data_IF_364816921026
#
_entry.id   IF_364816921026
#
_cell.length_a   1.000
_cell.length_b   1.000
_cell.length_c   1.000
_cell.angle_alpha   90.00
_cell.angle_beta   90.00
_cell.angle_gamma   90.00
#
_symmetry.space_group_name_H-M   'P 1'
#
loop_
_entity.id
_entity.type
_entity.pdbx_description
1 polymer ?
#
# COMPACT_ATOMS: atom_id res chain seq x y z
N UNK A 1 11.21 -2.92 -30.81
CA UNK A 1 10.97 -2.52 -29.24
C UNK A 1 10.08 -3.36 -28.67
N UNK A 2 9.77 -4.06 -27.53
CA UNK A 2 8.91 -3.86 -26.54
C UNK A 2 8.10 -3.24 -26.46
N UNK A 3 6.57 -3.44 -26.58
CA UNK A 3 5.57 -1.89 -26.85
C UNK A 3 5.22 -2.01 -24.69
N UNK A 4 5.76 -2.35 -24.16
CA UNK A 4 5.44 -2.43 -22.66
C UNK A 4 6.19 -2.96 -21.43
N UNK A 5 6.46 -2.38 -20.49
CA UNK A 5 7.23 -3.68 -19.72
C UNK A 5 6.72 -3.60 -18.41
N UNK A 6 6.45 -4.93 -17.74
CA UNK A 6 6.32 -4.90 -16.32
C UNK A 6 7.32 -5.22 -15.41
N UNK A 7 7.29 -4.42 -14.51
CA UNK A 7 8.59 -4.82 -13.20
C UNK A 7 7.27 -4.44 -12.43
N UNK A 8 7.62 -6.04 -11.45
CA UNK A 8 7.30 -6.60 -10.31
C UNK A 8 8.11 -6.57 -9.11
N UNK A 9 6.93 -5.45 -7.95
CA UNK A 9 8.07 -4.80 -6.72
C UNK A 9 8.61 -3.85 -7.37
N UNK A 10 7.78 -2.73 -6.42
CA UNK A 10 8.20 -1.08 -6.52
C UNK A 10 8.96 -0.72 -5.24
N UNK A 11 9.86 -1.17 -4.92
CA UNK A 11 11.56 -1.06 -4.05
C UNK A 11 12.30 -0.10 -5.01
N UNK A 12 13.11 0.46 -4.32
CA UNK A 12 14.56 0.88 -4.69
C UNK A 12 14.87 0.41 -6.13
N UNK A 13 14.98 -0.73 -6.47
CA UNK A 13 15.59 -1.38 -7.90
C UNK A 13 14.38 -1.35 -8.49
N UNK A 14 12.94 -1.56 -8.98
CA UNK A 14 11.96 -1.28 -9.10
C UNK A 14 11.87 -0.04 -9.99
N UNK A 15 11.75 0.77 -8.49
CA UNK A 15 11.26 2.38 -8.88
C UNK A 15 12.95 2.98 -10.13
N UNK A 16 14.15 2.88 -9.99
CA UNK A 16 15.06 2.83 -10.81
C UNK A 16 14.87 2.13 -11.85
N UNK A 17 14.39 1.49 -12.20
CA UNK A 17 14.54 0.34 -13.46
C UNK A 17 13.38 0.96 -14.11
N UNK A 18 11.80 1.55 -13.49
CA UNK A 18 10.67 1.80 -14.29
C UNK A 18 11.36 3.31 -14.63
N UNK A 19 11.97 4.42 -13.88
CA UNK A 19 12.29 5.42 -14.51
C UNK A 19 13.40 5.60 -15.48
N UNK A 20 14.27 4.55 -15.80
CA UNK A 20 15.18 4.22 -16.92
C UNK A 20 14.67 3.46 -17.68
N UNK A 21 13.75 2.78 -17.47
CA UNK A 21 12.69 2.08 -19.19
C UNK A 21 12.11 3.14 -19.32
N UNK A 22 11.60 4.51 -18.65
CA UNK A 22 10.34 5.44 -19.59
C UNK A 22 10.93 6.20 -19.86
N UNK A 23 12.64 6.54 -19.56
CA UNK A 23 13.02 7.36 -20.35
C UNK A 23 12.80 7.43 -21.61
N UNK A 24 12.96 5.99 -22.51
CA UNK A 24 13.17 5.66 -23.39
C UNK A 24 11.77 5.42 -24.23
N UNK A 25 11.06 6.12 -23.72
CA UNK A 25 9.62 6.11 -24.22
C UNK A 25 8.87 5.03 -23.68
N UNK A 26 9.17 4.06 -23.29
CA UNK A 26 8.72 2.91 -23.04
C UNK A 26 7.70 2.64 -22.29
N UNK A 27 6.44 1.98 -22.39
CA UNK A 27 5.02 2.34 -21.44
C UNK A 27 5.81 0.64 -20.31
N UNK A 28 5.69 1.68 -19.44
CA UNK A 28 5.53 0.68 -17.87
C UNK A 28 4.68 0.58 -16.94
N UNK A 29 4.17 -0.71 -16.54
CA UNK A 29 3.74 -1.35 -15.53
C UNK A 29 4.43 -1.62 -14.30
N UNK A 30 4.21 -0.63 -13.21
CA UNK A 30 4.82 -0.87 -11.84
C UNK A 30 4.16 -1.36 -11.09
N UNK A 31 4.09 -3.07 -10.62
CA UNK A 31 3.42 -3.90 -9.33
C UNK A 31 3.99 -3.84 -8.60
N UNK A 32 2.99 -3.75 -7.33
CA UNK A 32 3.56 -3.91 -5.94
C UNK A 32 1.95 -4.63 -5.17
N UNK A 33 2.42 -5.81 -4.64
CA UNK A 33 1.55 -6.40 -3.27
C UNK A 33 1.18 -5.45 -2.28
N UNK A 34 1.92 -4.32 -1.94
CA UNK A 34 1.90 -3.84 -0.63
C UNK A 34 0.79 -2.32 -1.32
N UNK A 35 0.67 -1.57 0.05
CA UNK A 35 -0.29 -0.20 -0.33
C UNK A 35 0.61 0.70 -0.86
N UNK A 36 1.95 0.66 -0.72
CA UNK A 36 2.65 2.08 -1.02
C UNK A 36 4.07 1.48 -2.10
N UNK A 37 4.36 2.27 -3.51
CA UNK A 37 5.56 1.95 -3.67
C UNK A 37 7.09 2.60 -2.50
N UNK A 38 8.14 2.02 -2.94
CA UNK A 38 8.94 2.46 -1.65
C UNK A 38 10.17 1.00 -0.81
N UNK A 39 9.13 -0.01 -1.09
CA UNK A 39 9.76 -0.97 -0.32
C UNK A 39 9.99 -0.89 0.62
N UNK A 40 11.35 -1.52 1.37
CA UNK A 40 11.65 -1.77 2.49
C UNK A 40 12.80 -0.18 2.90
N UNK A 41 13.32 0.36 1.58
CA UNK A 41 14.25 2.12 1.97
C UNK A 41 13.32 2.94 2.22
N UNK A 42 11.62 2.68 2.18
CA UNK A 42 10.98 3.93 2.42
C UNK A 42 10.66 3.86 3.69
N UNK A 43 11.35 2.19 4.51
CA UNK A 43 10.88 2.07 6.23
C UNK A 43 11.85 2.21 7.05
N UNK A 44 12.88 1.91 6.51
CA UNK A 44 14.46 2.31 7.05
C UNK A 44 14.68 3.71 7.85
N UNK A 45 15.36 4.00 8.91
CA UNK A 45 15.71 5.34 9.04
C UNK A 45 17.03 5.90 8.47
N UNK A 46 17.96 5.09 8.25
CA UNK A 46 19.12 5.94 7.43
C UNK A 46 19.70 4.92 6.69
N UNK A 47 20.43 4.94 6.01
CA UNK A 47 21.42 4.21 5.26
C UNK A 47 22.68 3.55 5.63
N UNK A 48 23.01 2.55 5.56
CA UNK A 48 24.86 2.36 5.89
C UNK A 48 25.10 2.72 4.16
N UNK A 49 26.61 3.17 4.76
CA UNK A 49 27.42 3.26 5.69
C UNK A 49 27.73 4.86 5.86
N UNK A 50 26.74 5.54 4.92
CA UNK A 50 26.78 6.89 5.20
C UNK A 50 25.96 7.26 6.29
N UNK A 51 25.21 7.26 6.28
CA UNK A 51 24.00 7.26 7.33
C UNK A 51 22.95 8.27 6.99
N UNK A 52 22.99 8.44 5.91
CA UNK A 52 22.19 9.29 5.07
C UNK A 52 20.38 8.76 5.36
N UNK A 53 19.52 9.98 5.10
CA UNK A 53 18.44 9.60 5.19
C UNK A 53 17.26 8.80 4.29
N UNK A 54 17.14 7.67 4.87
CA UNK A 54 16.63 6.74 3.35
C UNK A 54 15.25 7.09 2.60
N UNK A 55 14.19 7.68 3.27
CA UNK A 55 13.47 7.97 2.78
C UNK A 55 13.27 9.42 1.87
N UNK A 56 14.31 10.21 2.55
CA UNK A 56 14.63 11.73 1.95
C UNK A 56 15.37 11.70 0.50
N UNK A 57 16.41 10.03 0.32
CA UNK A 57 16.97 10.10 -1.21
C UNK A 57 15.49 8.92 -1.77
N UNK A 58 14.88 8.28 -1.66
CA UNK A 58 13.96 7.35 -2.34
C UNK A 58 12.79 8.55 -2.38
N UNK A 59 12.32 9.39 -1.69
CA UNK A 59 10.93 9.91 -1.83
C UNK A 59 10.78 10.85 -3.28
N UNK A 60 12.18 11.76 -3.58
CA UNK A 60 12.07 12.48 -4.78
C UNK A 60 11.57 11.01 -6.29
N UNK A 61 12.44 10.04 -6.24
CA UNK A 61 12.12 9.44 -7.15
C UNK A 61 11.01 8.74 -7.03
N UNK A 62 10.54 8.25 -5.81
CA UNK A 62 8.59 7.74 -5.85
C UNK A 62 8.02 8.62 -6.51
N UNK A 63 7.85 10.06 -6.28
CA UNK A 63 7.59 11.09 -6.68
C UNK A 63 8.02 11.07 -8.01
N UNK A 64 8.61 11.09 -8.41
CA UNK A 64 8.96 10.85 -10.20
C UNK A 64 8.52 10.04 -11.19
N UNK A 65 8.16 8.73 -10.39
CA UNK A 65 7.39 7.42 -10.81
C UNK A 65 5.79 7.84 -11.19
N UNK A 66 5.32 8.37 -9.60
CA UNK A 66 3.83 8.78 -9.54
C UNK A 66 3.48 10.27 -10.65
N UNK A 67 4.35 10.57 -11.14
CA UNK A 67 4.08 11.71 -12.35
C UNK A 67 4.77 11.55 -13.47
N UNK A 68 5.36 10.48 -13.21
CA UNK A 68 5.73 9.75 -15.29
C UNK A 68 4.45 9.57 -16.08
N UNK A 69 4.51 10.30 -17.22
CA UNK A 69 3.24 9.57 -18.12
C UNK A 69 3.30 8.53 -18.42
N UNK A 70 4.86 7.56 -19.07
CA UNK A 70 4.54 6.13 -19.04
C UNK A 70 4.66 5.40 -17.73
N UNK A 71 4.69 6.26 -16.84
CA UNK A 71 4.44 4.80 -15.49
C UNK A 71 3.26 4.65 -15.07
N UNK A 72 2.91 3.37 -14.81
CA UNK A 72 1.55 3.37 -14.08
C UNK A 72 1.28 2.56 -13.24
N UNK A 73 1.12 2.95 -11.77
CA UNK A 73 1.55 2.06 -10.75
C UNK A 73 0.03 1.16 -10.37
N UNK A 74 0.68 0.41 -10.09
CA UNK A 74 -0.46 -0.96 -9.51
C UNK A 74 0.38 -1.46 -8.05
N UNK A 75 -0.37 -0.90 -7.01
CA UNK A 75 0.00 -1.47 -5.17
C UNK A 75 -1.30 -1.80 -5.30
N UNK A 76 -1.35 -2.83 -4.25
CA UNK A 76 -2.11 -3.69 -3.58
C UNK A 76 -2.17 -4.91 -4.70
N UNK A 77 -1.18 -5.55 -5.69
CA UNK A 77 -2.12 -6.19 -6.72
C UNK A 77 -0.24 -6.83 -6.66
N UNK A 78 -1.28 -8.38 -6.95
CA UNK A 78 -0.05 -9.69 -6.49
C UNK A 78 -0.08 -10.36 -8.14
N UNK A 79 0.88 -10.89 -8.08
CA UNK A 79 1.24 -11.44 -9.69
C UNK A 79 0.79 -13.04 -9.52
N UNK A 80 -0.31 -13.47 -9.82
CA UNK A 80 -0.32 -14.88 -9.53
C UNK A 80 0.74 -15.93 -10.73
N UNK A 81 0.33 -15.71 -12.15
CA UNK A 81 0.53 -16.01 -13.21
C UNK A 81 1.67 -15.42 -14.29
N UNK A 82 2.56 -16.20 -14.78
CA UNK A 82 3.05 -15.33 -15.59
C UNK A 82 3.24 -16.93 -16.79
N UNK A 83 2.77 -16.31 -18.02
CA UNK A 83 2.81 -17.36 -19.17
C UNK A 83 3.35 -16.72 -20.48
N UNK A 84 4.10 -17.76 -21.14
CA UNK A 84 4.38 -17.05 -22.10
C UNK A 84 3.33 -17.23 -23.72
N UNK A 85 3.56 -16.17 -24.28
CA UNK A 85 2.99 -15.40 -25.04
C UNK A 85 3.31 -15.68 -26.50
N UNK A 86 2.46 -15.37 -27.53
CA UNK A 86 3.35 -15.05 -28.89
C UNK A 86 3.82 -13.72 -29.24
N UNK A 87 5.35 -13.43 -28.76
CA UNK A 87 5.99 -11.88 -28.97
C UNK A 87 6.04 -11.84 -27.68
N UNK A 88 5.30 -12.02 -26.34
CA UNK A 88 5.77 -11.64 -25.12
C UNK A 88 5.03 -12.36 -24.02
N UNK A 89 4.68 -11.82 -22.99
CA UNK A 89 4.08 -12.76 -22.16
C UNK A 89 3.07 -12.04 -21.64
N UNK A 90 1.94 -13.18 -20.99
CA UNK A 90 0.18 -13.29 -20.22
C UNK A 90 0.72 -13.00 -18.89
N UNK A 91 -0.12 -12.27 -17.77
CA UNK A 91 0.43 -12.12 -16.87
C UNK A 91 -1.12 -11.97 -16.42
N UNK A 92 -1.30 -12.45 -15.33
CA UNK A 92 -2.34 -12.57 -14.67
C UNK A 92 -1.85 -12.27 -13.29
N UNK A 93 -3.07 -10.49 -13.23
CA UNK A 93 -2.55 -10.12 -11.95
C UNK A 93 -4.18 -9.96 -10.99
N UNK A 94 -3.92 -10.24 -9.45
CA UNK A 94 -4.60 -9.97 -8.43
C UNK A 94 -4.61 -8.60 -7.78
N UNK A 95 -5.83 -8.29 -8.36
CA UNK A 95 -6.10 -6.78 -7.47
C UNK A 95 -6.58 -6.27 -5.84
N UNK A 96 -5.95 -6.28 -5.03
CA UNK A 96 -6.43 -6.73 -3.51
C UNK A 96 -7.96 -5.60 -3.85
N UNK A 97 -8.82 -5.66 -3.04
CA UNK A 97 -9.96 -4.38 -2.89
C UNK A 97 -8.61 -3.40 -2.11
N UNK A 98 -9.17 -2.01 -2.36
CA UNK A 98 -8.94 -0.80 -1.97
C UNK A 98 -10.13 -0.10 -0.95
N UNK A 99 -9.97 -0.35 0.09
CA UNK A 99 -11.56 -0.09 0.44
C UNK A 99 -11.81 1.68 0.90
N UNK A 100 -10.69 2.44 0.47
CA UNK A 100 -11.14 3.66 0.48
C UNK A 100 -10.69 4.23 -0.74
N UNK A 101 -11.31 5.18 -1.22
CA UNK A 101 -11.62 6.31 -2.42
C UNK A 101 -9.91 6.67 -2.85
N UNK A 102 -9.27 6.54 -3.15
CA UNK A 102 -7.51 7.13 -3.77
C UNK A 102 -7.88 8.62 -4.16
N UNK A 103 -8.58 8.83 -4.61
CA UNK A 103 -9.19 9.63 -5.72
C UNK A 103 -9.56 11.27 -4.34
N UNK A 104 -10.59 10.71 -3.43
CA UNK A 104 -11.35 11.63 -2.54
C UNK A 104 -10.53 11.60 -1.20
N UNK A 105 -9.56 10.67 -0.95
CA UNK A 105 -8.52 10.29 0.40
C UNK A 105 -7.17 11.07 0.29
N UNK A 106 -7.41 12.54 0.96
CA UNK A 106 -6.48 13.39 1.09
C UNK A 106 -5.37 13.22 1.82
N UNK A 107 -4.89 11.52 2.96
CA UNK A 107 -4.33 11.64 3.84
C UNK A 107 -4.50 12.30 5.43
N UNK A 108 -4.95 12.49 5.59
CA UNK A 108 -5.12 13.28 6.81
C UNK A 108 -5.51 12.97 8.07
N UNK A 109 -5.17 11.83 8.01
CA UNK A 109 -5.02 10.33 9.05
C UNK A 109 -6.29 10.83 10.30
N UNK A 110 -7.46 11.82 10.02
CA UNK A 110 -8.44 11.74 11.04
C UNK A 110 -9.07 10.25 11.65
N UNK A 111 -8.92 9.54 10.13
CA UNK A 111 -9.45 7.87 10.00
C UNK A 111 -8.59 7.38 11.33
N UNK A 112 -7.24 7.59 11.78
CA UNK A 112 -6.45 6.38 12.16
C UNK A 112 -6.92 7.31 13.37
N UNK A 113 -7.02 8.72 13.78
CA UNK A 113 -7.20 9.15 15.21
C UNK A 113 -8.35 8.34 15.77
N UNK A 114 -9.50 8.50 15.04
CA UNK A 114 -10.49 7.84 15.36
C UNK A 114 -10.84 6.75 15.42
N UNK A 115 -9.65 5.85 14.83
CA UNK A 115 -9.99 4.32 15.19
C UNK A 115 -9.71 3.93 16.62
N UNK A 116 -10.14 2.75 17.21
CA UNK A 116 -9.71 2.46 19.00
C UNK A 116 -8.69 0.99 18.73
N UNK A 117 -9.02 0.85 17.19
CA UNK A 117 -8.02 -0.83 17.18
C UNK A 117 -6.87 -0.69 16.65
N UNK A 118 -6.31 -1.66 17.39
CA UNK A 118 -4.75 -1.66 17.34
C UNK A 118 -4.05 -3.01 17.15
N UNK A 119 -3.43 -3.19 15.97
CA UNK A 119 -2.64 -4.40 15.79
C UNK A 119 -1.23 -4.57 15.60
N UNK A 120 -0.63 -5.44 15.47
CA UNK A 120 0.89 -5.73 15.68
C UNK A 120 1.77 -5.15 14.82
N UNK A 121 2.59 -4.40 14.36
CA UNK A 121 2.86 -3.67 13.65
C UNK A 121 3.72 -4.38 12.48
N UNK A 122 4.20 -4.36 11.18
CA UNK A 122 4.54 -5.75 10.26
C UNK A 122 5.97 -6.18 10.56
N UNK A 123 7.02 -4.82 10.80
CA UNK A 123 8.12 -4.87 10.98
C UNK A 123 8.15 -4.99 12.20
N UNK A 124 7.80 -4.61 13.21
CA UNK A 124 8.49 -4.30 14.60
C UNK A 124 7.54 -5.24 15.43
N UNK A 125 6.43 -5.70 14.97
CA UNK A 125 5.23 -6.33 15.80
C UNK A 125 6.17 -7.50 16.64
N UNK A 126 7.05 -8.51 16.39
CA UNK A 126 7.35 -9.30 17.31
C UNK A 126 8.00 -9.08 18.24
N UNK A 127 8.33 -7.52 18.01
CA UNK A 127 9.37 -7.20 19.57
C UNK A 127 8.40 -5.72 20.12
N UNK A 128 6.91 -5.99 20.34
CA UNK A 128 6.00 -5.69 20.42
C UNK A 128 5.21 -4.29 19.91
N UNK A 129 5.75 -4.33 18.53
CA UNK A 129 5.57 -2.32 18.09
C UNK A 129 4.05 -2.69 17.65
N UNK A 130 3.18 -1.75 17.65
CA UNK A 130 1.79 -1.72 17.31
C UNK A 130 1.79 -0.67 16.40
N UNK A 131 0.14 -0.55 15.36
CA UNK A 131 -0.27 0.40 15.07
C UNK A 131 -1.66 -0.15 14.76
N UNK A 132 -2.37 1.17 14.28
CA UNK A 132 -3.30 1.53 13.97
C UNK A 132 -4.19 0.40 12.79
N UNK A 133 -5.46 -0.08 12.78
CA UNK A 133 -5.83 -1.00 12.06
C UNK A 133 -5.95 -0.38 10.64
N UNK A 134 -6.50 1.14 10.92
CA UNK A 134 -6.35 2.34 9.83
C UNK A 134 -5.36 3.20 9.76
N UNK A 135 -4.25 3.00 8.84
CA UNK A 135 -3.23 3.94 9.01
C UNK A 135 -2.44 4.06 7.49
N UNK A 136 -1.49 4.90 7.71
CA UNK A 136 -0.73 5.73 6.74
C UNK A 136 -0.09 4.41 6.71
N UNK A 137 1.02 4.45 5.24
CA UNK A 137 2.17 3.56 5.32
C UNK A 137 3.50 4.41 5.85
N UNK A 138 3.31 5.15 5.57
CA UNK A 138 4.63 6.21 5.65
C UNK A 138 3.91 7.40 5.14
N UNK A 139 4.61 8.21 6.02
CA UNK A 139 4.16 10.13 5.75
C UNK A 139 4.46 10.32 4.22
N UNK A 140 5.26 10.09 3.49
CA UNK A 140 5.58 10.24 1.91
C UNK A 140 5.17 9.22 0.97
N UNK A 141 4.33 8.27 1.22
CA UNK A 141 3.76 7.29 1.10
C UNK A 141 3.18 7.35 -0.93
N UNK A 142 3.23 6.34 -1.67
CA UNK A 142 2.58 6.96 -2.65
C UNK A 142 1.75 5.42 -3.38
N UNK A 143 0.89 5.21 -3.38
CA UNK A 143 -0.43 6.33 -3.47
C UNK A 143 0.10 7.52 -1.48
N UNK A 144 -0.58 8.93 -1.32
CA UNK A 144 -0.71 8.84 0.32
C UNK A 144 -2.24 9.02 0.61
N UNK A 145 -2.13 7.66 0.42
CA UNK A 145 -3.58 7.28 1.24
C UNK A 145 -4.10 6.63 2.61
N UNK A 146 -4.96 6.26 3.20
CA UNK A 146 -5.16 5.66 4.46
C UNK A 146 -5.58 4.02 3.52
N UNK A 147 -4.88 3.09 4.96
CA UNK A 147 -4.37 1.51 4.36
C UNK A 147 -5.64 1.40 5.62
N UNK A 148 -6.32 0.13 5.50
CA UNK A 148 -7.14 -0.48 6.20
C UNK A 148 -6.26 -2.36 5.90
N UNK A 149 -6.09 -2.80 7.08
CA UNK A 149 -5.50 -3.61 7.31
C UNK A 149 -6.21 -4.99 6.66
N UNK A 150 -5.60 -5.49 5.39
CA UNK A 150 -6.46 -6.94 5.18
C UNK A 150 -6.42 -8.01 5.73
N UNK A 151 -6.20 -8.18 7.11
CA UNK A 151 -5.67 -9.11 7.84
C UNK A 151 -7.07 -9.17 8.81
N UNK A 152 -7.52 -7.99 8.76
CA UNK A 152 -9.08 -7.83 9.48
C UNK A 152 -9.86 -8.39 8.61
N UNK A 153 -9.76 -8.14 7.37
CA UNK A 153 -10.57 -8.53 6.44
C UNK A 153 -10.87 -10.07 6.17
N UNK A 154 -9.61 -10.59 6.28
CA UNK A 154 -9.24 -12.02 5.73
C UNK A 154 -10.30 -12.78 6.96
N UNK A 155 -10.69 -12.14 8.05
CA UNK A 155 -11.67 -12.66 9.11
C UNK A 155 -13.07 -12.64 7.91
N UNK A 156 -13.33 -14.27 7.85
CA UNK A 156 -14.92 -14.20 7.47
C UNK A 156 -15.65 -13.93 8.78
N UNK A 157 -16.32 -12.29 8.75
CA UNK A 157 -17.25 -12.11 9.04
C UNK A 157 -18.44 -12.94 8.69
N UNK A 158 -19.17 -13.67 9.83
CA UNK A 158 -19.75 -14.17 9.39
C UNK A 158 -21.52 -13.52 9.90
N UNK A 159 -22.34 -13.62 9.02
CA UNK A 159 -23.61 -12.85 9.06
C UNK A 159 -24.08 -12.30 10.91
N UNK A 160 -23.78 -13.37 11.73
CA UNK A 160 -23.79 -12.54 13.14
C UNK A 160 -22.70 -11.75 13.72
N UNK A 161 -21.65 -11.00 12.73
CA UNK A 161 -20.98 -10.38 13.31
C UNK A 161 -19.26 -11.27 14.01
N UNK A 162 -20.01 -12.77 13.97
CA UNK A 162 -18.55 -13.18 14.63
C UNK A 162 -17.24 -13.21 13.78
N UNK A 163 -16.38 -12.95 13.87
CA UNK A 163 -14.61 -13.57 13.20
C UNK A 163 -14.36 -14.86 12.93
N UNK A 164 -14.28 -15.05 12.11
CA UNK A 164 -14.29 -16.77 11.60
C UNK A 164 -11.89 -16.77 11.87
N UNK A 165 -11.78 -17.51 12.94
CA UNK A 165 -10.13 -17.81 12.39
C UNK A 165 -9.18 -17.09 12.16
N UNK A 166 -7.87 -16.69 12.64
CA UNK A 166 -6.95 -15.99 12.45
C UNK A 166 -6.79 -14.54 12.35
N UNK A 167 -7.72 -13.47 13.02
CA UNK A 167 -7.86 -12.29 13.13
C UNK A 167 -6.91 -12.43 14.30
N UNK A 168 -5.91 -11.31 14.29
CA UNK A 168 -5.05 -10.67 15.90
C UNK A 168 -5.47 -9.45 16.53
N UNK A 169 -7.05 -9.51 16.27
CA UNK A 169 -7.66 -8.42 17.12
C UNK A 169 -8.60 -9.07 18.05
N UNK A 170 -8.21 -9.00 19.00
CA UNK A 170 -9.44 -9.17 20.18
C UNK A 170 -10.88 -8.95 19.75
N UNK A 171 -11.50 -10.17 19.41
CA UNK A 171 -12.99 -9.74 19.44
C UNK A 171 -14.04 -8.85 20.39
N UNK A 172 -13.53 -8.32 21.39
CA UNK A 172 -14.26 -7.62 21.52
C UNK A 172 -14.09 -6.15 21.48
N UNK A 173 -12.54 -5.59 21.06
CA UNK A 173 -12.83 -4.75 20.30
C UNK A 173 -13.60 -4.45 18.76
N UNK A 174 -13.36 -5.55 18.42
CA UNK A 174 -14.32 -5.62 16.77
C UNK A 174 -16.15 -5.37 16.99
N UNK A 175 -16.59 -5.38 18.16
CA UNK A 175 -17.58 -5.78 18.09
C UNK A 175 -18.33 -4.12 18.06
N UNK A 176 -17.56 -3.28 18.14
CA UNK A 176 -17.58 -1.67 18.50
C UNK A 176 -16.76 -0.87 16.62
N UNK A 177 -17.12 -1.85 15.45
CA UNK A 177 -16.47 -1.51 14.65
C UNK A 177 -16.05 -0.68 14.39
N UNK A 178 -14.60 0.09 13.57
CA UNK A 178 -14.12 0.96 13.55
C UNK A 178 -14.46 1.94 12.37
N UNK A 179 -15.38 0.95 11.63
CA UNK A 179 -15.44 1.48 9.88
C UNK A 179 -16.46 2.35 10.13
N UNK A 180 -17.36 2.47 11.14
CA UNK A 180 -18.35 3.04 11.52
C UNK A 180 -17.93 4.63 11.79
N UNK A 181 -16.82 4.23 12.47
CA UNK A 181 -15.89 5.63 13.06
C UNK A 181 -14.96 6.43 11.90
N UNK A 182 -14.23 5.43 11.46
CA UNK A 182 -13.33 6.10 10.68
C UNK A 182 -14.43 6.93 9.03
N UNK A 183 -15.67 6.39 9.08
CA UNK A 183 -16.33 6.97 7.84
C UNK A 183 -16.98 8.23 8.46
N UNK A 184 -17.26 8.32 9.76
CA UNK A 184 -17.70 9.15 10.51
C UNK A 184 -16.69 10.57 10.46
N UNK A 185 -15.47 9.96 10.85
CA UNK A 185 -14.47 11.13 10.95
C UNK A 185 -14.00 11.75 9.76
N UNK A 186 -14.05 11.06 8.51
CA UNK A 186 -13.68 11.17 7.70
C UNK A 186 -14.71 12.55 6.79
N UNK A 187 -16.43 12.20 7.00
CA UNK A 187 -17.26 12.87 6.75
C UNK A 187 -17.26 14.42 7.50
N UNK A 188 -17.01 14.36 8.65
CA UNK A 188 -16.56 15.36 9.68
C UNK A 188 -15.24 16.69 8.55
N UNK A 189 -14.48 15.83 8.31
CA UNK A 189 -13.49 16.62 7.27
C UNK A 189 -13.92 17.50 5.92
N UNK A 190 -15.68 16.83 5.39
CA UNK A 190 -15.81 17.18 4.05
C UNK A 190 -15.67 16.22 2.90
N UNK A 191 -14.91 15.08 3.62
CA UNK A 191 -14.54 14.02 2.65
C UNK A 191 -15.25 12.67 2.40
N UNK A 192 -15.46 12.03 1.60
CA UNK A 192 -16.36 10.77 2.01
C UNK A 192 -15.63 9.85 1.06
N UNK A 193 -14.22 9.80 1.40
CA UNK A 193 -13.56 8.36 1.12
C UNK A 193 -13.16 7.45 1.39
#
# INVERSE_FOLDING_TARGET
MADAIMIIGAGVAGINCALNAAKYGTKVYLVDDTASIGGMMARLDKTFPTNDCSICIEAPQMYEVDNHPNIEIMTNTEVRKVSAANGGFKVRLVKKAKFIDEEKCTGCGECMKACPVTVAHEMDGKIGGTRKLIYMPFPQAVPNVAVIDQNCRSGKMRANGACVGGCVVDCSQCRECPIALCVAACKKEGKDA
#
